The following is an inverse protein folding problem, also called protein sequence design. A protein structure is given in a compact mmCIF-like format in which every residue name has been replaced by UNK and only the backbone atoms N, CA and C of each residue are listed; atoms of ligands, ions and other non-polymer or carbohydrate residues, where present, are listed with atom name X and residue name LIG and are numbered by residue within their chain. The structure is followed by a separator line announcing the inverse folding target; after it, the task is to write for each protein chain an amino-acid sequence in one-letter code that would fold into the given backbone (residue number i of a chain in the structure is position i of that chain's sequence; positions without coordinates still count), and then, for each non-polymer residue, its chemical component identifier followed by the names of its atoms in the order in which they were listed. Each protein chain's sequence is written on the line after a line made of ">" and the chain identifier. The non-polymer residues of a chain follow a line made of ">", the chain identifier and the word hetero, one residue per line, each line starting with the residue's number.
data_IF_015466847974
#
_entry.id   IF_015466847974
#
_cell.length_a   1.000
_cell.length_b   1.000
_cell.length_c   1.000
_cell.angle_alpha   90.00
_cell.angle_beta   90.00
_cell.angle_gamma   90.00
#
_symmetry.space_group_name_H-M   'P 1'
#
loop_
_entity.id
_entity.type
_entity.pdbx_description
1 polymer ?
#
# COMPACT_ATOMS: atom_id res chain seq x y z
N UNK A 1 17.15 -33.29 -16.19
CA UNK A 1 17.43 -32.81 -14.90
C UNK A 1 16.46 -31.51 -14.32
N UNK A 2 17.60 -30.33 -15.78
CA UNK A 2 17.30 -29.16 -14.98
C UNK A 2 15.36 -28.77 -15.04
N UNK A 3 15.09 -29.22 -15.67
CA UNK A 3 13.58 -28.44 -15.82
C UNK A 3 12.63 -29.43 -14.33
N UNK A 4 13.01 -30.48 -13.98
CA UNK A 4 12.55 -30.85 -12.68
C UNK A 4 13.29 -29.65 -11.30
N UNK A 5 13.93 -29.47 -11.65
CA UNK A 5 14.43 -28.17 -10.43
C UNK A 5 14.01 -26.98 -10.76
N UNK A 6 13.47 -26.32 -11.86
CA UNK A 6 13.14 -25.25 -12.19
C UNK A 6 11.68 -25.17 -11.46
N UNK A 7 10.47 -26.02 -11.95
CA UNK A 7 9.49 -26.32 -11.19
C UNK A 7 9.50 -26.28 -9.92
N UNK A 8 10.93 -27.36 -9.11
CA UNK A 8 11.00 -27.06 -7.32
C UNK A 8 10.96 -25.31 -7.21
N UNK A 9 12.19 -24.84 -7.89
CA UNK A 9 12.71 -23.61 -7.15
C UNK A 9 11.71 -22.30 -7.65
N UNK A 10 10.70 -22.41 -8.75
CA UNK A 10 9.59 -21.75 -8.85
C UNK A 10 8.33 -21.94 -7.72
N UNK A 11 8.15 -23.18 -7.14
CA UNK A 11 7.50 -23.40 -6.74
C UNK A 11 7.87 -22.93 -4.60
N UNK A 12 9.30 -22.88 -4.56
CA UNK A 12 9.85 -22.37 -3.03
C UNK A 12 9.08 -20.65 -3.08
N UNK A 13 9.83 -20.50 -4.26
CA UNK A 13 9.32 -18.93 -4.21
C UNK A 13 7.85 -18.45 -4.54
N UNK A 14 7.01 -19.24 -5.03
CA UNK A 14 5.76 -18.97 -4.60
C UNK A 14 5.24 -18.93 -3.31
N UNK A 15 5.95 -19.89 -2.97
CA UNK A 15 5.38 -20.48 -1.40
C UNK A 15 5.78 -19.34 -0.41
N UNK A 16 7.55 -18.83 -0.58
CA UNK A 16 8.02 -18.05 0.24
C UNK A 16 7.69 -16.51 0.18
N UNK A 17 6.78 -16.52 -1.17
CA UNK A 17 5.84 -15.08 -1.41
C UNK A 17 4.41 -15.31 -0.73
N UNK A 18 3.77 -16.08 -1.10
CA UNK A 18 2.58 -16.22 0.07
C UNK A 18 3.00 -16.49 1.79
N UNK A 19 3.97 -16.83 2.11
CA UNK A 19 4.42 -16.82 3.63
C UNK A 19 4.79 -15.39 3.82
N UNK A 20 5.20 -14.68 3.28
CA UNK A 20 5.38 -13.43 3.29
C UNK A 20 4.68 -12.28 3.48
N UNK A 21 3.41 -12.93 2.33
CA UNK A 21 2.10 -12.29 3.18
C UNK A 21 1.16 -12.37 4.23
N UNK A 22 1.76 -13.35 4.55
CA UNK A 22 0.74 -14.27 6.00
C UNK A 22 1.53 -13.29 7.46
N UNK A 23 2.87 -13.21 7.28
CA UNK A 23 3.48 -12.79 8.85
C UNK A 23 3.37 -11.52 9.13
N UNK A 24 2.76 -10.81 8.27
CA UNK A 24 2.28 -9.38 8.42
C UNK A 24 0.99 -8.88 9.15
N UNK A 25 0.90 -9.70 10.97
CA UNK A 25 0.15 -9.41 12.05
C UNK A 25 0.22 -9.54 13.17
N UNK A 26 0.94 -8.17 13.51
CA UNK A 26 0.92 -7.91 15.21
C UNK A 26 0.07 -7.09 15.37
N UNK A 27 0.04 -5.70 15.10
CA UNK A 27 -0.74 -4.81 15.28
C UNK A 27 -0.77 -3.59 14.20
N UNK A 28 -2.33 -3.43 13.64
CA UNK A 28 -2.58 -2.54 12.77
C UNK A 28 -1.83 -0.52 13.53
N UNK A 29 -0.78 -0.54 12.33
CA UNK A 29 -0.22 0.72 12.43
C UNK A 29 -1.16 2.27 11.29
N UNK A 30 -1.57 3.24 11.87
CA UNK A 30 -2.20 3.91 11.26
C UNK A 30 -1.39 5.45 11.49
N UNK A 31 -1.42 6.00 10.57
CA UNK A 31 -1.62 8.19 10.63
C UNK A 31 -2.66 8.58 11.23
N UNK A 32 -2.32 8.94 12.31
CA UNK A 32 -3.21 10.03 13.37
C UNK A 32 -3.75 11.50 13.08
N UNK A 33 -4.27 12.26 12.43
CA UNK A 33 -4.26 13.36 12.67
C UNK A 33 -5.95 14.23 12.61
N UNK A 34 -6.05 15.22 13.44
CA UNK A 34 -7.81 15.45 13.24
C UNK A 34 -7.66 16.78 11.97
N UNK A 35 -6.70 17.43 12.32
CA UNK A 35 -6.76 18.40 11.28
C UNK A 35 -5.66 19.05 10.66
N UNK A 36 -5.21 18.49 9.78
CA UNK A 36 -4.02 18.13 8.93
C UNK A 36 -3.84 19.15 7.70
N UNK A 37 -3.39 20.40 7.39
CA UNK A 37 -3.21 20.97 5.89
C UNK A 37 -2.84 19.84 5.00
N UNK A 38 -3.48 20.43 3.68
CA UNK A 38 -3.03 19.97 2.68
C UNK A 38 -2.07 20.85 1.89
N UNK A 39 -1.10 20.24 0.81
CA UNK A 39 0.01 19.00 0.76
C UNK A 39 0.67 18.75 1.50
N UNK A 40 0.83 17.88 2.14
CA UNK A 40 1.98 17.29 3.16
C UNK A 40 2.72 16.58 3.01
N UNK A 41 4.25 17.78 2.99
CA UNK A 41 4.90 17.65 3.18
C UNK A 41 5.60 17.02 4.77
N UNK A 42 5.93 16.18 4.63
CA UNK A 42 6.17 15.10 5.75
C UNK A 42 6.89 15.01 7.10
N UNK A 43 6.53 16.89 7.30
CA UNK A 43 7.11 17.28 8.18
C UNK A 43 6.64 18.06 9.22
N UNK A 44 5.13 17.78 9.13
CA UNK A 44 4.17 18.70 9.84
C UNK A 44 4.22 17.82 11.13
N UNK A 45 4.69 18.21 12.48
CA UNK A 45 4.21 17.68 13.75
C UNK A 45 3.04 17.47 14.22
N UNK A 46 1.62 17.81 13.39
CA UNK A 46 0.61 17.36 13.83
C UNK A 46 -0.15 16.15 13.00
N UNK A 47 1.03 15.03 12.52
CA UNK A 47 0.84 13.96 11.98
C UNK A 47 1.67 13.09 12.77
N UNK A 48 1.00 11.42 13.55
CA UNK A 48 1.77 10.92 14.32
C UNK A 48 1.21 9.48 13.72
N UNK A 49 2.02 8.58 14.00
CA UNK A 49 1.84 7.19 13.71
C UNK A 49 1.11 7.15 15.07
N UNK A 50 0.01 5.99 14.75
CA UNK A 50 -0.41 5.00 16.16
C UNK A 50 -0.55 4.13 16.19
N UNK A 51 -0.39 2.96 17.05
CA UNK A 51 -0.67 1.30 16.64
C UNK A 51 -2.66 1.51 16.97
N UNK A 52 -3.29 0.67 16.09
CA UNK A 52 -4.42 0.40 16.64
C UNK A 52 -5.05 -0.30 17.26
N UNK A 53 -5.76 0.08 18.30
CA UNK A 53 -6.51 -1.34 19.60
C UNK A 53 -6.68 -2.50 18.57
N UNK A 54 -7.01 -3.86 18.86
CA UNK A 54 -7.54 -4.73 18.61
C UNK A 54 -8.72 -4.90 18.00
N UNK A 55 -9.86 -3.88 18.28
CA UNK A 55 -11.06 -3.39 17.35
C UNK A 55 -10.83 -2.96 16.62
N UNK A 56 -9.83 -2.46 16.16
CA UNK A 56 -9.84 -0.99 14.76
C UNK A 56 -8.95 -1.94 14.21
N UNK A 57 -9.32 -2.45 12.86
CA UNK A 57 -8.92 -2.96 11.65
C UNK A 57 -8.58 -2.11 10.30
N UNK A 58 -9.11 -0.65 10.81
CA UNK A 58 -8.84 -0.16 8.88
C UNK A 58 -7.87 1.47 9.81
N UNK A 59 -7.53 1.58 8.95
CA UNK A 59 -7.00 3.16 8.31
C UNK A 59 -8.05 3.91 8.06
N UNK A 60 -9.11 4.88 8.30
CA UNK A 60 -9.23 5.82 7.76
C UNK A 60 -8.32 7.39 6.98
N UNK A 61 -9.08 7.58 6.08
CA UNK A 61 -8.51 9.28 5.65
C UNK A 61 -10.02 10.03 5.59
N UNK A 62 -10.10 11.18 6.38
CA UNK A 62 -11.44 11.90 5.58
C UNK A 62 -11.16 12.96 5.05
N UNK A 63 -11.68 13.59 3.49
CA UNK A 63 -10.71 14.45 2.95
C UNK A 63 -12.07 15.59 2.39
N UNK A 64 -12.06 17.22 3.04
CA UNK A 64 -13.13 17.81 2.90
C UNK A 64 -12.74 19.23 1.91
N UNK A 65 -13.26 19.19 0.86
CA UNK A 65 -12.91 20.26 0.44
C UNK A 65 -14.15 21.37 -0.24
N UNK A 66 -13.50 22.59 0.66
CA UNK A 66 -14.75 23.64 0.06
C UNK A 66 -14.14 24.94 -0.58
N UNK A 67 -15.07 25.42 -1.60
CA UNK A 67 -14.54 26.24 -2.47
C UNK A 67 -13.62 27.77 -1.77
N UNK A 68 -12.49 28.02 -1.73
CA UNK A 68 -12.14 28.89 -0.95
C UNK A 68 -11.68 28.57 0.06
N UNK A 69 -11.74 27.50 0.61
CA UNK A 69 -10.66 27.38 2.10
C UNK A 69 -9.14 25.90 1.57
N UNK A 70 -8.54 25.89 2.61
CA UNK A 70 -7.26 24.98 2.46
C UNK A 70 -8.12 23.65 2.64
N UNK A 71 -7.89 22.69 2.08
CA UNK A 71 -8.71 20.97 2.65
C UNK A 71 -8.14 21.02 3.87
N UNK A 72 -9.62 20.12 4.36
CA UNK A 72 -9.56 19.99 6.01
C UNK A 72 -9.28 18.15 5.46
N UNK A 73 -8.15 17.77 6.16
CA UNK A 73 -7.80 16.41 5.91
C UNK A 73 -7.97 15.65 7.84
N UNK A 74 -8.59 14.97 7.96
CA UNK A 74 -8.47 13.88 9.28
C UNK A 74 -8.23 12.82 9.38
N UNK A 75 -7.05 11.83 10.31
CA UNK A 75 -6.39 10.55 9.62
C UNK A 75 -6.90 9.77 11.20
N UNK A 76 -7.04 8.41 10.69
CA UNK A 76 -7.16 7.81 11.84
C UNK A 76 -7.04 6.19 11.62
N UNK A 77 -7.76 4.98 12.69
CA UNK A 77 -7.61 4.21 13.32
C UNK A 77 -10.01 4.04 13.15
N UNK A 78 -10.28 2.73 12.73
CA UNK A 78 -11.67 2.71 12.84
C UNK A 78 -11.64 1.08 12.35
N UNK A 79 -12.65 0.90 13.38
CA UNK A 79 -13.57 -0.69 13.41
C UNK A 79 -13.97 -0.52 11.69
N UNK A 80 -14.62 0.26 11.53
CA UNK A 80 -15.51 -0.32 10.28
C UNK A 80 -15.56 1.43 9.46
N UNK A 81 -15.53 1.03 7.96
CA UNK A 81 -14.75 2.32 6.88
C UNK A 81 -15.76 2.03 5.94
N UNK A 82 -16.73 2.94 5.35
CA UNK A 82 -16.80 2.78 4.15
C UNK A 82 -16.48 3.71 3.01
N UNK A 83 -15.51 3.21 1.91
CA UNK A 83 -15.30 4.58 1.27
C UNK A 83 -16.51 5.05 0.70
N UNK A 84 -16.32 6.75 0.48
CA UNK A 84 -17.42 7.43 -0.22
C UNK A 84 -16.79 8.32 -0.59
N UNK A 85 -17.03 8.90 -1.96
CA UNK A 85 -16.37 10.25 -2.52
C UNK A 85 -18.43 11.12 -2.90
N UNK A 86 -18.16 11.86 -2.44
CA UNK A 86 -19.32 13.00 -2.70
C UNK A 86 -18.28 14.27 -3.64
N UNK A 87 -18.66 15.04 -4.32
CA UNK A 87 -18.31 15.88 -5.41
C UNK A 87 -19.28 16.54 -6.17
N UNK A 88 -19.49 17.72 -5.80
CA UNK A 88 -20.33 18.63 -6.49
C UNK A 88 -19.30 19.90 -6.65
N UNK A 89 -18.93 19.93 -7.75
CA UNK A 89 -18.06 21.49 -8.66
C UNK A 89 -16.69 21.22 -7.46
N UNK A 90 -15.81 20.02 -7.69
CA UNK A 90 -14.60 20.28 -7.01
C UNK A 90 -14.80 20.33 -5.32
N UNK A 91 -16.01 20.36 -4.89
CA UNK A 91 -15.97 20.31 -3.68
C UNK A 91 -16.76 19.48 -3.58
N UNK A 92 -16.31 19.25 -1.63
CA UNK A 92 -17.16 17.97 -1.15
C UNK A 92 -15.95 17.41 0.03
N UNK A 93 -16.83 15.98 0.42
CA UNK A 93 -16.39 14.64 1.15
C UNK A 93 -16.05 13.71 0.91
N UNK A 94 -14.72 13.13 0.52
CA UNK A 94 -13.79 12.06 0.86
C UNK A 94 -13.48 11.34 1.82
N UNK A 95 -13.89 9.75 1.55
CA UNK A 95 -13.39 9.03 2.55
C UNK A 95 -12.19 8.07 2.29
N UNK A 96 -11.57 7.92 2.11
CA UNK A 96 -10.63 6.72 1.94
C UNK A 96 -10.29 5.81 2.86
N UNK A 97 -10.31 4.46 2.85
CA UNK A 97 -10.44 3.37 3.95
C UNK A 97 -9.47 2.13 3.55
N UNK A 98 -8.39 2.04 4.21
CA UNK A 98 -7.42 1.02 3.86
C UNK A 98 -6.98 0.33 5.09
N UNK A 99 -6.55 -1.25 4.84
CA UNK A 99 -6.14 -2.04 5.93
C UNK A 99 -4.86 -2.84 6.23
N UNK A 100 -3.66 -1.64 5.75
CA UNK A 100 -2.47 -2.07 5.74
C UNK A 100 -1.53 -1.14 6.63
N UNK A 101 -0.24 -1.40 6.95
CA UNK A 101 0.30 -0.26 7.87
C UNK A 101 0.42 0.94 7.39
N UNK A 102 0.31 1.77 7.69
CA UNK A 102 0.59 3.49 7.14
C UNK A 102 -0.34 3.51 5.70
N UNK A 103 -1.41 2.60 5.12
CA UNK A 103 -1.79 3.10 4.25
C UNK A 103 -2.66 4.31 3.69
N UNK A 104 -2.95 4.84 5.23
CA UNK A 104 -3.37 6.12 5.18
C UNK A 104 -2.99 7.38 4.48
N UNK A 105 -1.57 7.25 3.82
CA UNK A 105 -0.70 8.25 3.94
C UNK A 105 -1.05 9.03 2.41
N UNK A 106 -0.84 9.96 2.47
CA UNK A 106 -1.41 11.19 0.98
C UNK A 106 -0.82 11.01 0.12
N UNK A 107 -0.27 9.69 -0.16
CA UNK A 107 0.94 9.02 -1.33
C UNK A 107 -0.06 8.30 -2.14
N UNK A 108 -1.01 8.65 -3.00
CA UNK A 108 -1.59 7.57 -3.90
C UNK A 108 -0.67 7.15 -5.24
N UNK A 109 0.55 6.14 -4.56
CA UNK A 109 0.94 4.65 -5.36
C UNK A 109 1.79 3.99 -4.70
N UNK A 110 1.14 3.42 -3.85
CA UNK A 110 2.01 2.16 -3.41
C UNK A 110 2.30 1.03 -4.05
N UNK A 111 1.19 0.95 -4.89
CA UNK A 111 0.60 -0.30 -6.05
C UNK A 111 1.87 -0.39 -6.80
N UNK A 112 2.35 0.56 -7.38
CA UNK A 112 3.05 0.86 -8.88
C UNK A 112 5.00 0.38 -8.34
N UNK A 113 5.18 0.64 -7.32
CA UNK A 113 6.73 0.41 -7.14
C UNK A 113 6.38 -1.50 -6.78
N UNK A 114 5.47 -2.29 -6.14
CA UNK A 114 5.33 -3.47 -5.77
C UNK A 114 5.46 -4.37 -7.33
N UNK A 115 4.44 -3.97 -7.61
CA UNK A 115 4.64 -4.49 -9.31
C UNK A 115 5.68 -4.11 -10.27
N UNK A 116 6.51 -3.10 -10.03
CA UNK A 116 7.54 -2.42 -10.97
C UNK A 116 8.72 -3.89 -10.25
N UNK A 117 8.97 -4.10 -9.12
CA UNK A 117 9.88 -4.82 -8.71
C UNK A 117 9.86 -6.64 -8.57
N UNK A 118 8.43 -6.90 -8.79
CA UNK A 118 8.44 -8.09 -9.26
C UNK A 118 8.51 -8.09 -11.00
N UNK A 119 7.88 -7.60 -11.52
CA UNK A 119 8.71 -7.93 -13.10
C UNK A 119 10.32 -7.53 -13.11
N UNK A 120 10.83 -7.17 -12.33
CA UNK A 120 12.47 -7.03 -12.50
C UNK A 120 13.12 -8.28 -12.00
N UNK A 121 12.60 -8.82 -11.24
CA UNK A 121 12.52 -10.45 -10.54
C UNK A 121 12.66 -11.33 -11.57
N UNK A 122 11.40 -11.26 -12.33
CA UNK A 122 11.17 -11.77 -13.33
C UNK A 122 12.30 -11.72 -14.30
N UNK A 123 12.01 -10.83 -14.72
CA UNK A 123 13.32 -10.62 -15.84
C UNK A 123 14.39 -10.89 -15.85
N UNK A 124 15.03 -10.80 -14.40
CA UNK A 124 16.50 -11.28 -13.84
C UNK A 124 16.55 -12.70 -13.72
N UNK A 125 15.28 -13.49 -13.62
CA UNK A 125 15.28 -15.03 -13.77
C UNK A 125 14.92 -15.95 -14.67
N UNK A 126 14.61 -14.73 -15.69
CA UNK A 126 13.61 -15.82 -17.39
C UNK A 126 15.21 -15.26 -18.40
N UNK A 127 15.41 -13.94 -18.19
CA UNK A 127 16.72 -13.64 -19.48
C UNK A 127 18.06 -14.62 -19.33
N UNK A 128 18.32 -15.33 -18.13
CA UNK A 128 19.90 -15.64 -18.70
C UNK A 128 19.60 -16.85 -19.09
N UNK A 129 17.62 -17.29 -19.63
CA UNK A 129 17.64 -18.50 -20.09
C UNK A 129 17.86 -18.56 -22.03
N UNK A 130 17.81 -16.84 -22.23
CA UNK A 130 17.68 -17.02 -23.49
C UNK A 130 19.52 -17.04 -23.65
N UNK A 131 20.30 -16.34 -23.07
CA UNK A 131 21.87 -16.74 -23.41
C UNK A 131 22.07 -18.02 -22.91
N UNK A 132 21.33 -18.96 -22.51
CA UNK A 132 21.97 -20.07 -22.30
C UNK A 132 21.72 -21.16 -23.34
N UNK A 133 20.86 -20.83 -23.76
CA UNK A 133 19.81 -22.09 -24.53
C UNK A 133 20.30 -21.59 -25.81
N UNK A 134 21.14 -19.89 -26.75
CA UNK A 134 21.90 -19.56 -27.15
C UNK A 134 23.22 -20.17 -27.44
N UNK A 135 23.75 -21.13 -26.47
CA UNK A 135 25.48 -21.38 -26.10
C UNK A 135 25.24 -22.80 -26.02
N UNK A 136 24.06 -23.72 -26.74
CA UNK A 136 23.86 -25.03 -26.34
C UNK A 136 23.46 -25.43 -28.30
N UNK A 137 23.39 -24.42 -29.05
CA UNK A 137 23.00 -24.84 -30.50
C UNK A 137 23.92 -24.28 -31.47
#
# INVERSE_FOLDING_TARGET
>A
MAVVIFSKTLIIVLILFIFCFKLASTQLICWKCDSCPEPHDNTSSLVSAVTCTSSQTICVKNTVRILNRAPQISKGCVSSCTPSSSNFFGQGAFVDCCNTNYCNISTRNQLSLMIYIFFMIIYSFVFPLSSIIGFIS
#
